data_IF_307292888446
#
_entry.id   IF_307292888446
#
_cell.length_a   1.000
_cell.length_b   1.000
_cell.length_c   1.000
_cell.angle_alpha   90.00
_cell.angle_beta   90.00
_cell.angle_gamma   90.00
#
_symmetry.space_group_name_H-M   'P 1'
#
loop_
_entity.id
_entity.type
_entity.pdbx_description
1 polymer ?
#
# COMPACT_ATOMS: atom_id res chain seq x y z
N UNK A 1 -8.91 -28.11 7.85
CA UNK A 1 -8.60 -26.90 7.90
C UNK A 1 -9.79 -25.96 8.24
N UNK A 2 -9.90 -25.29 8.84
CA UNK A 2 -11.06 -24.07 9.17
C UNK A 2 -10.58 -22.69 8.03
N UNK A 3 -11.48 -22.46 7.85
CA UNK A 3 -11.98 -20.98 7.31
C UNK A 3 -12.29 -19.93 7.71
N UNK A 4 -13.02 -20.48 8.80
CA UNK A 4 -13.78 -18.88 9.49
C UNK A 4 -12.28 -18.27 10.91
N UNK A 5 -13.16 -17.17 10.41
CA UNK A 5 -12.19 -16.41 11.68
C UNK A 5 -12.49 -16.68 12.96
N UNK A 6 -11.23 -16.64 13.58
CA UNK A 6 -11.53 -16.78 15.23
C UNK A 6 -11.84 -15.77 15.88
N UNK A 7 -12.78 -15.87 17.09
CA UNK A 7 -13.41 -14.96 17.59
C UNK A 7 -12.70 -13.72 17.82
N UNK A 8 -11.41 -13.18 17.86
CA UNK A 8 -10.51 -12.00 18.18
C UNK A 8 -10.90 -11.68 16.81
N UNK A 9 -10.63 -12.35 15.86
CA UNK A 9 -10.29 -11.48 14.36
C UNK A 9 -12.04 -11.19 14.12
N UNK A 10 -13.16 -11.82 14.03
CA UNK A 10 -14.47 -11.70 14.52
C UNK A 10 -14.42 -10.26 14.87
N UNK A 11 -14.10 -10.23 16.34
CA UNK A 11 -14.34 -8.64 17.24
C UNK A 11 -13.73 -7.67 16.51
N UNK A 12 -12.61 -7.65 15.91
CA UNK A 12 -12.03 -6.60 14.87
C UNK A 12 -12.93 -6.28 13.61
N UNK A 13 -13.49 -7.46 12.85
CA UNK A 13 -13.94 -7.21 11.93
C UNK A 13 -15.34 -6.24 12.44
N UNK A 14 -15.66 -7.24 13.02
CA UNK A 14 -17.13 -6.15 14.10
C UNK A 14 -17.14 -5.14 14.07
N UNK A 15 -15.79 -4.40 15.05
CA UNK A 15 -15.09 -2.92 15.37
C UNK A 15 -15.49 -2.07 13.75
N UNK A 16 -14.67 -2.51 13.05
CA UNK A 16 -14.79 -1.99 11.50
C UNK A 16 -16.01 -1.86 10.99
N UNK A 17 -16.86 -2.78 11.15
CA UNK A 17 -18.49 -2.74 10.47
C UNK A 17 -19.36 -1.47 11.46
N UNK A 18 -18.91 -1.62 12.76
CA UNK A 18 -19.33 -0.34 13.32
C UNK A 18 -18.54 0.70 12.85
N UNK A 19 -17.32 0.92 12.80
CA UNK A 19 -16.76 2.69 12.56
C UNK A 19 -17.57 2.90 11.15
N UNK A 20 -17.66 1.93 9.89
CA UNK A 20 -17.45 2.09 9.06
C UNK A 20 -19.57 2.88 9.02
N UNK A 21 -19.77 2.31 9.81
CA UNK A 21 -21.50 2.73 10.18
C UNK A 21 -21.58 3.73 10.43
N UNK A 22 -21.16 4.08 11.35
CA UNK A 22 -21.02 5.57 12.36
C UNK A 22 -21.47 6.78 12.09
N UNK A 23 -21.20 6.66 10.14
CA UNK A 23 -21.44 8.37 9.86
C UNK A 23 -20.76 7.76 8.33
N UNK A 24 -21.53 9.16 7.42
CA UNK A 24 -21.18 8.95 6.14
C UNK A 24 -19.76 8.77 5.33
N UNK A 25 -18.56 7.74 5.67
CA UNK A 25 -17.65 7.76 5.00
C UNK A 25 -17.39 7.80 3.84
N UNK A 26 -18.21 7.57 2.90
CA UNK A 26 -18.20 7.50 1.58
C UNK A 26 -18.39 9.28 1.24
N UNK A 27 -18.87 9.65 1.49
CA UNK A 27 -19.16 11.63 1.18
C UNK A 27 -17.89 11.99 1.64
N UNK A 28 -17.33 11.88 2.81
CA UNK A 28 -16.45 12.46 3.06
C UNK A 28 -14.80 11.41 2.40
N UNK A 29 -14.73 10.41 1.68
CA UNK A 29 -14.29 10.23 0.69
C UNK A 29 -14.21 10.72 -0.96
N UNK A 30 -15.38 10.92 -0.87
CA UNK A 30 -15.58 11.52 -2.39
C UNK A 30 -15.14 13.02 -2.51
N UNK A 31 -15.35 13.48 -1.40
CA UNK A 31 -14.36 15.23 -1.18
C UNK A 31 -13.05 14.83 -0.80
N UNK A 32 -12.34 14.19 -0.35
CA UNK A 32 -10.91 13.92 0.22
C UNK A 32 -10.53 13.46 -1.35
N UNK A 33 -10.97 12.70 -2.64
CA UNK A 33 -10.30 12.15 -3.46
C UNK A 33 -10.84 13.12 -4.41
N UNK A 34 -11.40 14.23 -4.49
CA UNK A 34 -11.99 15.59 -5.10
C UNK A 34 -10.90 16.34 -4.90
N UNK A 35 -10.95 17.28 -3.72
CA UNK A 35 -9.72 17.72 -3.21
C UNK A 35 -8.77 17.58 -3.03
N UNK A 36 -8.16 16.12 -3.42
CA UNK A 36 -6.49 15.44 -3.25
C UNK A 36 -6.11 15.50 -2.18
N UNK A 37 -6.50 15.15 -0.81
CA UNK A 37 -6.48 15.58 0.37
C UNK A 37 -6.64 14.21 1.24
N UNK A 38 -5.57 14.21 2.07
CA UNK A 38 -5.19 12.53 3.18
C UNK A 38 -6.37 13.17 3.92
N UNK A 39 -7.03 11.79 4.39
CA UNK A 39 -8.29 11.32 5.15
C UNK A 39 -8.32 11.50 6.72
N UNK A 40 -7.18 12.44 7.23
CA UNK A 40 -6.93 12.45 8.42
C UNK A 40 -7.29 12.28 9.16
N UNK A 41 -9.01 12.54 9.35
CA UNK A 41 -10.33 11.86 10.18
C UNK A 41 -10.36 10.49 10.13
N UNK A 42 -10.52 9.78 9.25
CA UNK A 42 -10.61 8.54 9.08
C UNK A 42 -9.76 7.63 9.58
N UNK A 43 -8.17 8.13 9.35
CA UNK A 43 -7.16 7.53 9.77
C UNK A 43 -7.00 7.45 10.95
N UNK A 44 -6.86 9.08 11.86
CA UNK A 44 -7.18 8.96 13.49
C UNK A 44 -8.11 7.75 13.70
N UNK A 45 -9.29 7.99 13.39
CA UNK A 45 -10.73 7.03 14.00
C UNK A 45 -10.17 5.68 13.56
N UNK A 46 -9.40 4.50 12.80
CA UNK A 46 -8.85 3.36 12.80
C UNK A 46 -7.44 4.29 13.91
N UNK A 47 -6.65 4.44 14.20
CA UNK A 47 -5.47 4.37 15.24
C UNK A 47 -6.35 4.79 16.27
N UNK A 48 -7.74 4.92 16.78
CA UNK A 48 -8.24 5.04 18.11
C UNK A 48 -8.29 3.76 18.51
N UNK A 49 -8.72 3.22 17.43
CA UNK A 49 -9.07 1.66 17.35
C UNK A 49 -7.91 0.65 17.52
N UNK A 50 -6.68 1.12 17.83
CA UNK A 50 -5.32 0.38 17.64
C UNK A 50 -5.02 -0.16 16.35
N UNK A 51 -5.89 0.28 15.30
CA UNK A 51 -5.56 -0.45 13.75
C UNK A 51 -4.02 -0.37 13.30
N UNK A 52 -3.70 0.40 13.62
CA UNK A 52 -2.04 1.32 13.90
C UNK A 52 -1.07 0.25 14.36
N UNK A 53 -1.37 -0.45 15.12
CA UNK A 53 -0.82 -0.99 16.25
C UNK A 53 -0.79 -2.95 16.10
N UNK A 54 -1.40 -3.28 15.37
CA UNK A 54 -2.06 -4.67 14.89
C UNK A 54 -0.68 -5.24 14.85
N UNK A 55 0.39 -5.12 14.26
CA UNK A 55 1.41 -5.45 14.08
C UNK A 55 2.66 -5.04 14.93
N UNK A 56 2.36 -4.10 15.79
CA UNK A 56 3.41 -3.80 16.92
C UNK A 56 3.74 -4.92 17.72
N UNK A 57 4.91 -5.94 18.19
CA UNK A 57 4.66 -6.44 19.55
C UNK A 57 4.03 -6.41 20.74
N UNK A 58 3.85 -7.02 21.58
CA UNK A 58 2.90 -6.56 22.88
C UNK A 58 4.19 -5.91 23.55
N UNK A 59 5.20 -6.05 23.37
CA UNK A 59 6.64 -5.55 24.52
C UNK A 59 7.01 -4.02 24.18
N UNK A 60 6.63 -4.04 22.61
CA UNK A 60 6.55 -2.13 22.36
C UNK A 60 4.75 -1.93 22.34
N UNK A 61 3.81 -2.49 23.11
CA UNK A 61 2.87 -1.60 23.30
C UNK A 61 1.57 -2.24 21.78
N UNK A 62 1.99 -2.74 21.35
CA UNK A 62 1.11 -3.78 20.11
C UNK A 62 -0.12 -4.57 20.55
N UNK A 63 -0.59 -4.78 19.77
CA UNK A 63 -1.62 -6.25 19.38
C UNK A 63 -0.94 -7.50 19.32
N UNK A 64 0.47 -7.29 18.13
CA UNK A 64 0.66 -8.68 18.09
C UNK A 64 -0.34 -9.61 17.25
N UNK A 65 -1.33 -9.12 16.72
CA UNK A 65 -2.62 -10.02 15.96
C UNK A 65 -2.39 -10.63 14.42
N UNK A 66 -1.05 -10.55 14.32
CA UNK A 66 -0.01 -11.13 12.81
C UNK A 66 -1.25 -10.68 11.61
N UNK A 67 -0.84 -11.58 10.52
CA UNK A 67 -0.77 -11.20 9.44
C UNK A 67 -2.48 -11.97 8.94
N UNK A 68 -2.62 -12.75 9.29
CA UNK A 68 -4.35 -13.03 9.17
C UNK A 68 -5.15 -12.13 9.95
N UNK A 69 -4.94 -11.93 10.73
CA UNK A 69 -6.14 -10.26 11.23
C UNK A 69 -6.02 -9.28 10.48
N UNK A 70 -4.76 -8.90 9.66
CA UNK A 70 -4.48 -7.67 9.22
C UNK A 70 -4.76 -8.09 7.55
N UNK A 71 -4.88 -9.19 7.39
CA UNK A 71 -5.76 -9.58 6.13
C UNK A 71 -7.06 -9.45 5.89
N UNK A 72 -8.16 -9.92 7.37
CA UNK A 72 -9.46 -9.70 7.77
C UNK A 72 -9.59 -8.57 7.90
N UNK A 73 -9.27 -7.60 8.32
CA UNK A 73 -9.39 -6.23 8.71
C UNK A 73 -9.35 -5.53 7.44
N UNK A 74 -8.03 -5.37 6.49
CA UNK A 74 -7.94 -4.85 5.28
C UNK A 74 -9.12 -5.06 4.50
N UNK A 75 -9.45 -6.17 4.14
CA UNK A 75 -10.08 -6.69 3.34
C UNK A 75 -11.57 -5.82 3.48
N UNK A 76 -11.99 -6.33 4.67
CA UNK A 76 -13.19 -5.66 5.33
C UNK A 76 -13.22 -4.26 5.25
N UNK A 77 -12.31 -3.51 5.17
CA UNK A 77 -12.23 -1.86 5.06
C UNK A 77 -12.54 -1.87 3.79
N UNK A 78 -11.74 -2.38 3.13
CA UNK A 78 -11.87 -2.26 1.62
C UNK A 78 -13.47 -2.69 1.05
N UNK A 79 -14.08 -3.64 1.16
CA UNK A 79 -15.40 -4.17 1.20
C UNK A 79 -16.48 -2.87 1.59
N UNK A 80 -16.34 -2.52 2.03
CA UNK A 80 -17.02 -1.25 2.83
C UNK A 80 -16.67 -0.05 2.33
N UNK A 81 -15.49 0.08 1.12
CA UNK A 81 -15.35 0.98 0.76
C UNK A 81 -14.39 1.97 0.84
N UNK A 82 -13.57 1.85 2.42
CA UNK A 82 -12.30 2.76 2.69
C UNK A 82 -11.37 2.79 1.63
N UNK A 83 -10.38 3.70 1.70
CA UNK A 83 -9.33 3.72 0.39
C UNK A 83 -8.07 3.74 1.56
N UNK A 84 -8.17 2.01 1.49
CA UNK A 84 -7.15 1.28 2.36
C UNK A 84 -5.29 1.99 1.99
N UNK A 85 -5.57 2.28 0.71
CA UNK A 85 -4.04 2.51 0.07
C UNK A 85 -3.32 3.66 1.14
N UNK A 86 -4.05 4.54 1.49
CA UNK A 86 -3.91 5.54 2.44
C UNK A 86 -3.03 5.05 3.93
N UNK A 87 -3.14 4.03 4.31
CA UNK A 87 -3.10 3.22 5.37
C UNK A 87 -1.77 1.96 5.10
N UNK A 88 -0.96 2.17 4.26
CA UNK A 88 -0.16 1.44 3.73
C UNK A 88 1.60 1.15 4.35
N UNK A 89 1.70 2.54 5.12
CA UNK A 89 2.43 2.50 6.31
C UNK A 89 2.07 2.28 7.44
N UNK A 90 0.98 2.49 7.93
CA UNK A 90 0.23 1.90 9.15
C UNK A 90 1.05 0.53 9.70
N UNK A 91 0.44 -0.77 9.15
CA UNK A 91 0.67 -1.80 9.60
C UNK A 91 2.21 -2.48 10.07
N UNK A 92 3.20 -1.85 8.96
CA UNK A 92 4.36 -2.49 9.32
C UNK A 92 5.36 -1.57 8.88
N UNK A 93 5.26 -0.25 8.89
CA UNK A 93 6.00 1.15 9.51
C UNK A 93 6.89 0.82 10.33
N UNK A 94 5.94 0.82 11.16
CA UNK A 94 6.89 0.35 13.15
C UNK A 94 7.62 -0.44 13.39
N UNK A 95 6.94 -1.92 12.91
CA UNK A 95 7.81 -2.45 12.48
C UNK A 95 9.69 -2.60 12.10
N UNK A 96 9.30 -2.18 10.50
CA UNK A 96 10.53 -1.36 9.87
C UNK A 96 11.54 -1.06 11.21
N UNK A 97 11.27 0.10 11.86
CA UNK A 97 11.97 1.51 12.76
C UNK A 97 12.27 0.07 14.11
N UNK A 98 11.23 -0.69 14.83
CA UNK A 98 12.02 -1.63 15.67
C UNK A 98 12.90 -2.76 15.15
N UNK A 99 13.17 -3.09 14.16
CA UNK A 99 14.14 -3.74 13.70
C UNK A 99 15.52 -3.44 13.27
N UNK A 100 15.37 -2.16 12.38
CA UNK A 100 16.53 -1.26 11.83
C UNK A 100 16.90 0.06 12.44
N UNK A 101 16.04 0.64 12.95
CA UNK A 101 15.91 1.94 13.37
C UNK A 101 17.16 2.15 14.94
N UNK A 102 17.73 3.64 14.79
CA UNK A 102 18.57 3.27 16.46
C UNK A 102 17.49 3.91 16.98
N UNK A 103 17.40 3.99 18.62
CA UNK A 103 16.54 3.79 19.60
C UNK A 103 15.68 5.72 19.53
N UNK A 104 16.77 6.36 18.94
CA UNK A 104 16.66 7.58 18.33
C UNK A 104 15.50 8.19 17.72
N UNK A 105 15.77 7.05 16.49
CA UNK A 105 14.74 7.22 15.55
C UNK A 105 13.57 6.31 15.80
N UNK A 106 13.66 5.11 16.34
CA UNK A 106 12.32 4.31 17.02
C UNK A 106 11.56 5.01 17.97
N UNK A 107 12.19 6.29 18.72
CA UNK A 107 10.94 6.61 19.43
C UNK A 107 10.42 8.22 18.29
N UNK A 108 11.65 8.20 17.83
CA UNK A 108 10.66 10.17 16.66
C UNK A 108 9.16 9.04 15.70
N UNK A 109 9.27 7.68 15.36
CA UNK A 109 8.34 7.37 14.48
C UNK A 109 7.38 6.56 15.82
N UNK A 110 7.17 6.34 16.87
CA UNK A 110 6.61 6.07 17.67
C UNK A 110 5.71 7.24 18.62
N UNK A 111 5.95 8.25 18.32
CA UNK A 111 5.49 9.00 18.72
C UNK A 111 4.53 9.70 18.01
N UNK A 112 3.72 9.16 16.76
CA UNK A 112 3.15 8.70 15.88
C UNK A 112 1.93 7.96 16.17
N UNK A 113 2.10 7.08 16.51
CA UNK A 113 1.49 6.28 17.10
C UNK A 113 -0.50 6.21 17.78
N UNK A 114 -1.15 6.22 17.31
CA UNK A 114 -2.69 6.83 17.82
C UNK A 114 -3.00 8.30 17.24
N UNK A 115 -1.95 9.00 16.70
CA UNK A 115 -2.09 10.06 15.91
C UNK A 115 -2.90 10.25 14.69
N UNK A 116 -3.08 8.94 13.60
CA UNK A 116 -4.04 8.99 12.70
C UNK A 116 -2.72 10.03 11.68
N UNK A 117 -1.83 10.47 11.62
CA UNK A 117 -1.05 11.22 10.88
C UNK A 117 0.29 10.52 10.45
N UNK A 118 0.33 10.78 8.80
CA UNK A 118 1.17 9.80 7.84
C UNK A 118 2.48 10.27 8.77
N UNK A 119 3.63 9.71 9.06
CA UNK A 119 4.77 9.63 9.87
C UNK A 119 5.96 9.60 9.21
N UNK A 120 6.05 8.68 8.22
CA UNK A 120 7.44 8.65 7.00
C UNK A 120 6.99 7.49 5.57
N UNK A 121 8.06 7.72 4.85
CA UNK A 121 7.88 7.01 3.47
C UNK A 121 8.73 6.54 3.08
N UNK A 122 9.50 5.53 2.50
CA UNK A 122 10.24 5.33 1.55
C UNK A 122 10.50 6.03 0.16
N UNK A 123 11.54 6.39 0.04
CA UNK A 123 12.12 7.35 -1.23
C UNK A 123 13.55 6.83 -2.28
N UNK A 124 12.84 5.92 -2.99
CA UNK A 124 13.91 5.49 -3.59
C UNK A 124 14.07 5.34 -5.40
N UNK A 125 12.70 5.57 -6.12
CA UNK A 125 12.64 5.54 -7.40
C UNK A 125 13.01 6.69 -8.12
N UNK A 126 14.11 6.61 -8.97
CA UNK A 126 14.08 8.08 -9.84
C UNK A 126 13.38 8.82 -10.93
N UNK A 127 13.94 9.80 -11.58
CA UNK A 127 13.15 9.42 -12.96
C UNK A 127 13.56 8.80 -14.02
N UNK A 128 15.15 7.98 -13.74
CA UNK A 128 15.96 7.43 -14.17
C UNK A 128 16.19 6.26 -14.29
N UNK A 129 15.57 5.32 -12.72
CA UNK A 129 15.39 4.06 -12.03
C UNK A 129 14.25 3.80 -10.76
N UNK A 130 13.53 3.14 -11.87
CA UNK A 130 11.93 2.94 -11.68
C UNK A 130 12.56 1.05 -11.07
N UNK A 131 12.19 0.29 -12.16
CA UNK A 131 12.06 -1.12 -12.19
C UNK A 131 13.92 -1.29 -11.65
N UNK A 132 14.60 -0.64 -12.83
CA UNK A 132 16.27 -0.88 -12.45
C UNK A 132 16.80 0.51 -11.32
N UNK A 133 16.06 -0.34 -10.28
CA UNK A 133 16.65 0.03 -9.00
C UNK A 133 18.17 0.14 -8.65
N UNK A 134 19.20 -0.35 -9.20
CA UNK A 134 20.30 -0.33 -8.94
C UNK A 134 21.35 0.61 -10.17
N UNK A 135 20.33 1.34 -11.12
CA UNK A 135 20.62 2.40 -11.91
C UNK A 135 20.50 3.64 -11.08
N UNK A 136 20.08 3.80 -9.63
CA UNK A 136 19.83 5.31 -9.30
C UNK A 136 21.05 6.13 -9.23
N UNK A 137 20.90 7.38 -8.92
CA UNK A 137 21.76 8.51 -9.20
C UNK A 137 22.09 9.39 -7.78
N UNK A 138 20.95 9.46 -6.90
CA UNK A 138 21.02 10.10 -5.62
C UNK A 138 21.99 9.24 -4.49
N UNK A 139 23.18 10.54 -4.38
CA UNK A 139 24.56 10.15 -4.25
C UNK A 139 24.35 10.80 -2.32
N UNK A 140 25.32 10.25 -1.26
CA UNK A 140 25.81 10.77 -0.57
C UNK A 140 27.73 10.76 -0.40
N UNK A 141 27.69 11.84 0.06
CA UNK A 141 29.02 11.88 0.30
C UNK A 141 29.66 12.34 1.80
N UNK A 142 30.74 12.11 1.65
CA UNK A 142 31.47 12.66 3.41
C UNK A 142 32.57 13.54 3.09
N UNK A 143 32.20 14.53 3.97
CA UNK A 143 32.93 15.83 3.82
C UNK A 143 32.93 16.39 4.78
N UNK A 144 34.26 16.86 5.50
CA UNK A 144 34.47 17.41 6.98
C UNK A 144 33.56 16.55 7.75
N UNK A 145 33.93 15.90 8.23
CA UNK A 145 32.96 14.87 9.08
C UNK A 145 31.29 15.11 8.89
N UNK A 146 30.69 15.31 8.38
CA UNK A 146 29.29 15.26 7.97
C UNK A 146 29.06 14.56 6.59
N UNK A 147 28.37 14.31 6.39
CA UNK A 147 27.19 13.64 5.59
C UNK A 147 26.29 14.59 4.66
N UNK A 148 26.53 14.33 3.14
CA UNK A 148 25.72 15.70 2.51
C UNK A 148 24.81 14.59 1.00
N UNK A 149 24.00 14.86 0.94
CA UNK A 149 23.07 14.05 0.34
C UNK A 149 22.48 15.24 -0.98
N UNK A 150 22.62 14.18 -2.28
CA UNK A 150 22.43 14.79 -3.39
C UNK A 150 21.34 14.66 -4.20
N UNK A 151 20.34 14.91 -5.09
CA UNK A 151 19.97 13.79 -6.19
C UNK A 151 18.35 13.86 -5.81
N UNK A 152 17.83 13.34 -6.78
CA UNK A 152 16.47 13.95 -6.60
C UNK A 152 16.00 11.68 -6.98
N UNK A 153 14.17 12.21 -6.40
CA UNK A 153 13.42 11.31 -6.08
C UNK A 153 12.45 11.25 -6.78
N UNK A 154 11.36 10.53 -7.41
CA UNK A 154 10.14 10.68 -8.17
C UNK A 154 9.26 9.71 -7.56
N UNK A 155 7.91 10.03 -7.76
CA UNK A 155 6.87 9.29 -7.52
C UNK A 155 6.45 8.75 -6.10
N UNK A 156 7.21 9.77 -5.09
CA UNK A 156 6.97 9.51 -3.41
C UNK A 156 6.07 10.02 -2.67
N UNK A 157 4.95 8.62 -2.70
CA UNK A 157 4.40 8.69 -1.76
C UNK A 157 4.26 9.61 -0.48
N UNK A 158 2.86 10.46 -0.04
CA UNK A 158 3.03 10.65 1.62
C UNK A 158 3.95 11.90 1.82
N UNK A 159 5.09 12.53 0.98
CA UNK A 159 6.21 13.12 0.82
C UNK A 159 5.86 14.30 0.99
N UNK A 160 4.46 14.96 0.49
CA UNK A 160 3.94 16.20 0.78
C UNK A 160 3.55 16.46 2.79
N UNK A 161 3.19 15.53 3.43
CA UNK A 161 2.83 15.56 4.96
C UNK A 161 3.92 14.96 5.71
N UNK A 162 4.54 13.72 5.32
CA UNK A 162 5.30 13.16 6.52
C UNK A 162 6.68 14.23 6.31
N UNK A 163 6.58 13.48 7.85
CA UNK A 163 7.98 14.91 8.66
C UNK A 163 9.30 14.14 8.21
N UNK A 164 9.48 12.89 8.15
CA UNK A 164 10.60 12.30 7.79
C UNK A 164 10.23 11.41 6.70
N UNK A 165 11.19 10.91 6.08
CA UNK A 165 11.37 9.76 4.91
C UNK A 165 12.90 9.19 5.02
N UNK A 166 13.03 7.83 4.32
CA UNK A 166 13.91 7.08 4.58
C UNK A 166 14.63 7.11 3.06
N UNK A 167 15.60 8.04 2.96
CA UNK A 167 16.17 8.34 1.02
C UNK A 167 17.19 6.77 0.84
N UNK A 168 16.83 6.07 0.46
CA UNK A 168 18.02 5.45 -0.96
C UNK A 168 18.77 6.17 -1.70
N UNK A 169 20.33 5.52 -1.43
CA UNK A 169 21.34 6.59 -2.00
C UNK A 169 22.80 5.61 -2.10
N UNK A 170 23.66 5.94 -2.77
CA UNK A 170 24.53 4.83 -3.39
C UNK A 170 25.86 6.25 -2.86
N UNK A 171 26.86 5.52 -2.56
CA UNK A 171 28.10 6.37 -1.99
C UNK A 171 28.73 7.09 -3.34
N UNK A 172 29.13 8.23 -3.35
CA UNK A 172 29.37 8.73 -3.89
C UNK A 172 30.71 8.44 -4.51
N UNK A 173 31.75 8.67 -3.67
CA UNK A 173 33.12 7.87 -3.73
C UNK A 173 33.46 6.55 -4.48
N UNK A 174 32.48 5.86 -4.32
CA UNK A 174 32.62 4.31 -5.35
C UNK A 174 31.63 4.26 -6.22
N UNK A 175 31.62 5.12 -7.27
CA UNK A 175 31.23 5.31 -8.62
C UNK A 175 31.32 3.90 -9.25
N UNK A 176 32.18 3.35 -8.99
CA UNK A 176 32.38 1.75 -9.89
C UNK A 176 32.07 0.73 -9.64
N UNK A 177 31.51 0.49 -8.01
CA UNK A 177 31.07 -0.57 -7.18
C UNK A 177 30.23 0.28 -6.35
N UNK A 178 29.03 0.20 -6.48
CA UNK A 178 28.01 0.93 -6.23
C UNK A 178 27.62 0.46 -4.25
N UNK A 179 27.78 1.15 -3.68
CA UNK A 179 27.27 0.97 -1.93
C UNK A 179 25.92 1.58 -2.33
N UNK A 180 24.98 0.93 -1.88
CA UNK A 180 23.54 1.51 -1.11
C UNK A 180 23.51 1.70 0.54
N UNK A 181 22.57 2.38 0.60
CA UNK A 181 22.37 3.00 1.99
C UNK A 181 21.44 3.51 1.95
N UNK A 182 20.43 3.31 3.11
CA UNK A 182 19.22 4.28 3.12
C UNK A 182 19.92 4.61 4.68
N UNK A 183 18.94 6.58 4.55
CA UNK A 183 19.11 7.57 5.39
C UNK A 183 17.55 8.12 5.45
N UNK A 184 17.84 7.85 7.12
CA UNK A 184 16.51 8.22 8.12
C UNK A 184 16.42 10.36 7.41
N UNK A 185 15.98 10.45 7.11
CA UNK A 185 15.81 12.18 7.23
C UNK A 185 14.72 13.13 7.22
N UNK A 186 15.34 14.14 8.12
CA UNK A 186 14.15 15.09 8.46
C UNK A 186 13.86 15.74 7.41
N UNK A 187 12.37 15.98 6.73
CA UNK A 187 11.94 16.58 5.63
C UNK A 187 12.25 17.72 6.08
N UNK A 188 12.20 18.68 7.25
CA UNK A 188 12.29 19.95 7.82
C UNK A 188 13.95 20.33 6.90
N UNK A 189 14.84 19.67 6.61
CA UNK A 189 16.49 20.45 6.68
C UNK A 189 16.30 21.07 5.42
N UNK A 190 17.13 22.46 5.43
CA UNK A 190 17.50 23.01 4.24
C UNK A 190 17.79 22.38 2.95
N UNK A 191 17.60 22.75 2.00
CA UNK A 191 18.43 21.57 0.55
C UNK A 191 16.86 20.83 0.52
N UNK A 192 15.80 20.57 0.49
CA UNK A 192 15.17 19.60 0.52
C UNK A 192 14.10 20.55 -0.04
N UNK A 193 13.47 20.38 -1.69
CA UNK A 193 12.24 20.59 -2.37
C UNK A 193 11.69 19.29 -2.51
N UNK A 194 9.82 19.18 -2.32
CA UNK A 194 9.18 18.77 -2.88
C UNK A 194 8.15 19.57 -3.30
N UNK A 195 7.42 18.88 -4.46
CA UNK A 195 6.73 19.20 -5.51
C UNK A 195 5.50 17.93 -5.92
N UNK A 196 4.54 18.20 -5.64
CA UNK A 196 2.98 17.16 -5.91
C UNK A 196 3.15 17.02 -7.56
N UNK A 197 2.52 15.79 -7.46
CA UNK A 197 2.37 15.16 -8.91
C UNK A 197 1.14 14.83 -9.19
N UNK A 198 0.10 15.39 -10.27
CA UNK A 198 -1.00 14.96 -10.45
C UNK A 198 -1.10 13.47 -10.37
N UNK A 199 -2.39 12.74 -9.96
CA UNK A 199 -2.43 11.73 -10.87
C UNK A 199 -3.93 11.23 -11.31
N UNK A 200 -4.13 10.22 -11.79
CA UNK A 200 -4.64 9.51 -12.36
C UNK A 200 -5.94 8.72 -11.23
N UNK A 201 -5.29 8.16 -10.17
CA UNK A 201 -5.55 7.68 -9.21
C UNK A 201 -4.84 7.67 -7.66
N UNK A 202 -5.45 7.09 -6.89
CA UNK A 202 -5.18 7.10 -5.44
C UNK A 202 -4.86 8.70 -4.76
N UNK A 203 -6.14 9.69 -5.12
CA UNK A 203 -5.54 10.93 -5.17
C UNK A 203 -5.90 11.31 -3.62
N UNK A 204 -6.48 10.56 -2.76
CA UNK A 204 -6.24 10.70 -1.09
C UNK A 204 -4.97 10.96 -0.59
N UNK A 205 -3.49 10.54 -1.36
CA UNK A 205 -2.69 10.51 -0.95
C UNK A 205 -1.93 11.35 -1.64
N UNK A 206 -0.86 11.83 -1.31
CA UNK A 206 0.15 12.82 -2.18
C UNK A 206 0.97 12.03 -2.74
N UNK A 207 1.76 12.13 -4.00
CA UNK A 207 2.35 11.60 -4.98
C UNK A 207 3.41 12.71 -5.19
N UNK A 208 4.62 12.52 -5.23
CA UNK A 208 5.48 13.82 -5.09
C UNK A 208 6.64 13.69 -5.86
N UNK A 209 7.78 14.39 -6.55
CA UNK A 209 9.26 14.74 -6.68
C UNK A 209 9.82 15.33 -5.80
N UNK A 210 10.75 14.69 -4.81
CA UNK A 210 11.97 15.50 -4.52
C UNK A 210 13.14 15.59 -4.71
N UNK A 211 13.65 16.84 -4.39
CA UNK A 211 15.10 17.51 -4.93
C UNK A 211 15.99 17.21 -3.44
N UNK A 212 17.02 16.70 -3.42
CA UNK A 212 18.04 16.92 -2.15
C UNK A 212 19.34 17.87 -2.39
N UNK A 213 19.49 18.74 -2.42
CA UNK A 213 20.70 19.71 -2.77
C UNK A 213 21.78 19.91 -1.18
N UNK A 214 22.56 19.32 -1.18
CA UNK A 214 23.80 19.36 -0.34
C UNK A 214 22.68 19.40 1.32
N UNK A 215 22.40 18.26 1.43
CA UNK A 215 21.19 18.13 2.37
C UNK A 215 22.29 17.71 3.35
N UNK A 216 22.41 18.34 4.51
CA UNK A 216 23.69 17.76 5.20
C UNK A 216 22.77 17.05 6.87
N UNK A 217 23.51 15.65 6.71
CA UNK A 217 22.87 14.62 7.45
C UNK A 217 24.57 14.20 8.53
N UNK A 218 23.93 13.18 9.28
CA UNK A 218 24.89 12.84 10.36
C UNK A 218 25.11 11.63 10.32
N UNK A 219 26.37 10.79 11.05
CA UNK A 219 26.04 9.36 10.60
C UNK A 219 24.97 8.67 11.59
N UNK A 220 24.70 9.16 12.49
CA UNK A 220 23.17 8.56 13.55
C UNK A 220 21.89 8.96 12.45
N UNK A 221 22.21 9.76 11.47
CA UNK A 221 20.88 9.64 10.45
C UNK A 221 21.05 8.35 9.29
N UNK A 222 21.83 7.52 9.50
CA UNK A 222 21.83 6.00 8.53
C UNK A 222 20.70 5.35 9.12
N UNK A 223 19.94 4.71 8.25
CA UNK A 223 19.03 3.44 8.44
C UNK A 223 19.41 2.34 7.98
N UNK A 224 19.78 1.26 9.66
CA UNK A 224 19.94 0.06 9.60
C UNK A 224 21.55 0.11 8.94
N UNK A 225 22.05 -0.35 8.58
CA UNK A 225 23.49 -0.46 8.25
C UNK A 225 24.24 -0.14 6.25
N UNK A 226 25.01 0.33 7.02
CA UNK A 226 25.78 0.77 5.33
C UNK A 226 25.73 -0.41 4.49
N UNK A 227 25.95 -0.02 3.14
CA UNK A 227 25.89 -1.13 2.33
C UNK A 227 24.78 -2.07 1.91
N UNK A 228 23.82 -1.95 3.00
CA UNK A 228 22.93 -2.79 2.89
C UNK A 228 21.26 -2.76 2.68
N UNK A 229 21.35 -1.07 1.86
CA UNK A 229 19.98 -0.44 1.11
C UNK A 229 19.41 -1.36 0.35
N UNK A 230 20.19 -1.71 -0.54
CA UNK A 230 19.23 -3.16 -1.95
C UNK A 230 18.94 -4.37 -0.92
N UNK A 231 19.18 -4.78 -0.01
CA UNK A 231 18.75 -5.95 0.38
C UNK A 231 17.57 -5.59 1.08
N UNK A 232 16.92 -4.60 1.80
CA UNK A 232 16.47 -3.64 2.65
C UNK A 232 15.06 -3.42 1.87
N UNK A 233 15.16 -2.78 0.89
CA UNK A 233 14.45 -2.67 -0.56
C UNK A 233 13.89 -3.66 -0.84
N UNK A 234 14.39 -4.54 -1.11
CA UNK A 234 13.59 -5.92 -1.63
C UNK A 234 12.62 -6.56 -0.40
N UNK A 235 12.46 -6.28 0.83
CA UNK A 235 11.97 -7.12 1.74
C UNK A 235 10.59 -6.32 2.75
N UNK A 236 11.04 -4.86 1.90
CA UNK A 236 9.84 -3.49 2.10
C UNK A 236 9.29 -4.01 1.08
N UNK A 237 9.26 -4.04 -0.41
CA UNK A 237 8.59 -4.42 -1.26
C UNK A 237 7.70 -5.51 -1.46
N UNK A 238 8.22 -6.58 -0.26
CA UNK A 238 7.68 -7.81 -0.57
C UNK A 238 6.50 -7.69 0.68
N UNK A 239 6.63 -6.75 1.47
CA UNK A 239 5.39 -6.11 2.54
C UNK A 239 4.72 -5.18 1.63
N UNK A 240 5.16 -3.98 0.89
CA UNK A 240 4.14 -3.54 0.21
C UNK A 240 3.15 -4.74 -0.92
N UNK A 241 3.75 -5.41 -1.59
CA UNK A 241 3.15 -6.16 -2.56
C UNK A 241 1.76 -6.44 -2.15
N UNK A 242 1.92 -7.33 -0.81
CA UNK A 242 1.29 -8.10 0.15
C UNK A 242 -0.34 -6.80 0.59
N UNK A 243 0.66 -5.67 0.74
CA UNK A 243 -0.48 -5.26 1.27
C UNK A 243 -1.57 -4.20 0.02
N UNK A 244 -0.97 -3.83 -0.74
CA UNK A 244 -1.78 -3.75 -2.16
C UNK A 244 -2.72 -4.89 -2.82
N UNK A 245 -2.12 -5.90 -2.05
CA UNK A 245 -2.99 -7.30 -2.82
C UNK A 245 -3.98 -6.98 -2.11
N UNK A 246 -4.29 -7.12 -0.62
CA UNK A 246 -5.08 -6.99 0.03
C UNK A 246 -6.12 -6.04 -0.11
N UNK A 247 -6.12 -4.34 -0.35
CA UNK A 247 -6.52 -3.15 -1.34
C UNK A 247 -7.22 -3.58 -1.67
N UNK A 248 -6.48 -4.67 -3.24
CA UNK A 248 -6.89 -4.40 -4.47
C UNK A 248 -8.50 -5.65 -4.50
N UNK A 249 -8.64 -6.57 -3.37
CA UNK A 249 -9.76 -7.56 -2.95
C UNK A 249 -10.58 -6.32 -2.34
N UNK A 250 -10.19 -6.26 -1.44
CA UNK A 250 -10.95 -5.20 -0.55
C UNK A 250 -11.70 -4.32 -1.55
N UNK A 251 -11.29 -3.71 -2.32
CA UNK A 251 -12.04 -2.70 -3.19
C UNK A 251 -13.02 -3.64 -4.38
N UNK A 252 -12.30 -4.43 -4.94
CA UNK A 252 -13.06 -5.22 -5.68
C UNK A 252 -14.79 -5.71 -5.47
N UNK A 253 -14.14 -6.29 -4.07
CA UNK A 253 -15.71 -6.93 -3.71
C UNK A 253 -16.21 -5.93 -3.11
N UNK A 254 -16.04 -4.38 -2.87
CA UNK A 254 -16.98 -3.51 -3.15
C UNK A 254 -18.07 -2.84 -3.79
N UNK A 255 -17.02 -3.36 -5.35
CA UNK A 255 -17.81 -2.96 -6.50
C UNK A 255 -18.41 -3.51 -7.11
N UNK A 256 -18.55 -4.72 -6.83
CA UNK A 256 -18.66 -6.18 -7.20
C UNK A 256 -20.55 -6.47 -6.28
N UNK A 257 -20.28 -6.06 -5.13
CA UNK A 257 -21.53 -5.93 -4.45
C UNK A 257 -22.01 -4.90 -4.73
N UNK A 258 -21.85 -3.69 -4.99
CA UNK A 258 -22.65 -2.60 -5.72
C UNK A 258 -23.41 -2.70 -7.08
N UNK A 259 -22.60 -3.06 -7.99
CA UNK A 259 -23.16 -4.09 -8.97
C UNK A 259 -24.01 -5.23 -9.15
N UNK A 260 -23.96 -6.04 -8.21
CA UNK A 260 -25.14 -6.72 -7.71
C UNK A 260 -25.98 -6.43 -7.37
N UNK A 261 -26.18 -5.26 -6.43
CA UNK A 261 -27.08 -3.92 -5.38
C UNK A 261 -28.18 -3.86 -7.13
N UNK A 262 -27.50 -3.13 -7.74
CA UNK A 262 -27.93 -2.67 -9.16
C UNK A 262 -28.46 -3.58 -9.68
N UNK A 263 -28.00 -4.59 -10.14
CA UNK A 263 -28.14 -5.46 -11.22
C UNK A 263 -29.14 -6.20 -10.42
N UNK A 264 -29.73 -6.32 -9.42
CA UNK A 264 -31.18 -6.95 -8.78
C UNK A 264 -32.32 -5.59 -9.10
N UNK A 265 -31.89 -4.29 -8.80
CA UNK A 265 -33.12 -3.32 -8.70
C UNK A 265 -33.66 -2.87 -10.21
N UNK A 266 -32.14 -2.65 -11.41
CA UNK A 266 -32.14 -1.54 -12.28
C UNK A 266 -33.41 -2.71 -13.21
N UNK A 267 -34.27 -1.97 -13.76
CA UNK A 267 -35.54 -3.04 -14.70
C UNK A 267 -35.19 -2.11 -16.17
N UNK A 268 -34.89 -3.50 -16.82
CA UNK A 268 -34.85 -3.40 -18.24
C UNK A 268 -35.49 -3.97 -19.10
N UNK A 269 -36.16 -3.75 -20.01
CA UNK A 269 -36.97 -4.73 -20.99
C UNK A 269 -38.01 -5.64 -19.88
N UNK A 270 -38.79 -4.96 -19.01
CA UNK A 270 -39.79 -5.65 -17.99
C UNK A 270 -39.28 -6.22 -16.76
N UNK A 271 -38.31 -6.44 -16.71
CA UNK A 271 -37.17 -7.49 -15.85
C UNK A 271 -35.91 -6.60 -15.37
N UNK A 272 -35.25 -7.35 -13.78
CA UNK A 272 -34.49 -6.79 -13.32
C UNK A 272 -33.34 -7.69 -14.06
N UNK A 273 -31.96 -6.82 -14.41
CA UNK A 273 -31.26 -6.86 -15.31
C UNK A 273 -30.08 -8.10 -14.76
N UNK A 274 -30.11 -8.39 -13.18
CA UNK A 274 -29.74 -9.46 -13.09
C UNK A 274 -30.50 -10.72 -13.52
N UNK A 275 -31.43 -10.65 -14.23
CA UNK A 275 -31.87 -12.18 -14.62
C UNK A 275 -31.07 -12.38 -16.25
N UNK A 276 -30.75 -11.34 -17.20
CA UNK A 276 -30.23 -11.67 -18.15
C UNK A 276 -29.16 -12.20 -17.91
N UNK A 277 -28.73 -13.15 -18.83
CA UNK A 277 -27.70 -14.80 -18.59
C UNK A 277 -26.33 -13.77 -19.11
N UNK A 278 -25.92 -12.71 -19.97
CA UNK A 278 -24.72 -11.87 -20.09
C UNK A 278 -24.42 -10.97 -18.78
N UNK A 279 -25.44 -10.59 -18.17
CA UNK A 279 -25.32 -10.30 -17.33
C UNK A 279 -25.03 -10.86 -15.68
N UNK A 280 -25.21 -12.49 -15.34
CA UNK A 280 -25.09 -13.35 -14.84
C UNK A 280 -24.02 -13.99 -15.40
N UNK A 281 -23.38 -14.08 -16.38
CA UNK A 281 -21.77 -14.33 -16.87
C UNK A 281 -20.95 -13.49 -16.23
N UNK A 282 -21.24 -12.11 -16.12
CA UNK A 282 -20.09 -11.28 -15.94
C UNK A 282 -20.07 -11.67 -14.03
N UNK A 283 -21.40 -11.57 -13.39
CA UNK A 283 -21.05 -12.09 -11.85
C UNK A 283 -20.34 -13.22 -11.63
N UNK A 284 -20.71 -14.27 -12.24
CA UNK A 284 -19.92 -15.72 -12.35
C UNK A 284 -18.17 -15.69 -12.40
N UNK A 285 -17.88 -14.72 -13.35
CA UNK A 285 -16.52 -14.75 -14.03
C UNK A 285 -15.94 -13.08 -12.20
N UNK A 286 -16.97 -12.64 -12.31
CA UNK A 286 -16.01 -11.53 -11.30
C UNK A 286 -15.91 -12.78 -9.52
N UNK A 287 -16.62 -13.33 -9.58
CA UNK A 287 -16.77 -14.04 -8.33
C UNK A 287 -16.04 -15.30 -8.21
N UNK A 288 -15.47 -15.87 -9.38
CA UNK A 288 -14.60 -16.83 -9.38
C UNK A 288 -13.23 -16.20 -9.47
N UNK A 289 -13.17 -14.62 -10.16
CA UNK A 289 -11.56 -13.99 -9.66
C UNK A 289 -11.70 -13.50 -8.37
N UNK A 290 -12.68 -12.92 -7.04
CA UNK A 290 -12.89 -12.91 -5.79
C UNK A 290 -12.57 -13.84 -4.83
N UNK A 291 -13.18 -15.22 -5.60
CA UNK A 291 -12.93 -16.54 -4.29
C UNK A 291 -10.87 -16.41 -4.48
N UNK A 292 -10.60 -16.94 -5.47
CA UNK A 292 -9.27 -17.34 -5.88
C UNK A 292 -8.08 -16.24 -4.78
N UNK A 293 -8.82 -14.66 -5.34
CA UNK A 293 -7.80 -13.69 -4.50
C UNK A 293 -8.16 -13.50 -3.35
N UNK A 294 -9.14 -14.17 -2.52
CA UNK A 294 -9.29 -14.37 -0.98
C UNK A 294 -8.84 -15.44 -0.51
N UNK A 295 -8.45 -16.49 -1.00
CA UNK A 295 -7.59 -17.59 -0.69
C UNK A 295 -6.05 -17.43 -0.51
N UNK A 296 -6.02 -17.18 -1.97
CA UNK A 296 -4.36 -16.88 -1.95
C UNK A 296 -3.89 -15.92 -1.11
N UNK A 297 -5.28 -15.03 -0.73
CA UNK A 297 -4.14 -14.04 0.14
C UNK A 297 -4.48 -14.46 1.66
N UNK A 298 -5.11 -15.21 2.11
CA UNK A 298 -5.33 -15.86 3.20
C UNK A 298 -4.05 -17.34 3.61
N UNK A 299 -3.79 -17.86 2.58
CA UNK A 299 -2.51 -18.34 2.11
C UNK A 299 -1.05 -17.49 3.01
N UNK A 300 -1.03 -16.44 2.02
CA UNK A 300 -0.16 -15.84 2.04
C UNK A 300 0.44 -15.15 3.35
N UNK A 301 -1.07 -14.44 3.99
CA UNK A 301 -1.37 -14.60 5.37
C UNK A 301 -0.67 -15.21 6.20
N UNK A 302 -1.52 -16.17 5.87
CA UNK A 302 -1.02 -17.54 7.21
C UNK A 302 0.22 -17.80 6.87
N UNK A 303 1.37 -17.98 5.64
CA UNK A 303 2.76 -18.28 5.34
C UNK A 303 3.52 -16.92 6.28
N UNK A 304 3.26 -15.59 6.31
CA UNK A 304 3.44 -14.99 6.83
C UNK A 304 3.96 -14.62 8.98
N UNK A 305 2.50 -15.04 9.06
CA UNK A 305 2.74 -15.46 10.57
C UNK A 305 3.13 -16.65 11.03
N UNK A 306 3.36 -17.66 10.05
CA UNK A 306 4.57 -18.61 10.18
C UNK A 306 6.03 -18.66 9.60
N UNK A 307 6.44 -17.51 9.65
CA UNK A 307 7.84 -17.02 8.98
C UNK A 307 8.08 -18.19 7.07
N UNK A 308 7.23 -18.30 6.69
CA UNK A 308 7.55 -19.52 5.40
C UNK A 308 7.02 -18.25 4.16
N UNK A 309 6.43 -16.87 4.36
CA UNK A 309 6.38 -16.39 3.34
C UNK A 309 7.52 -16.05 1.91
N UNK A 310 7.03 -16.24 1.02
CA UNK A 310 8.45 -15.73 0.19
C UNK A 310 8.40 -14.58 -0.79
N UNK A 311 9.40 -13.74 -1.93
CA UNK A 311 8.92 -12.70 -2.82
C UNK A 311 8.42 -13.25 -3.64
N UNK A 312 8.04 -15.13 -4.21
CA UNK A 312 7.80 -15.18 -4.99
C UNK A 312 5.88 -15.44 -4.89
N UNK A 313 5.69 -15.81 -2.96
CA UNK A 313 4.31 -15.36 -2.88
C UNK A 313 3.69 -14.16 -2.73
N UNK A 314 4.26 -13.16 -2.52
CA UNK A 314 4.09 -11.81 -2.23
C UNK A 314 4.37 -11.12 -3.67
N UNK A 315 4.84 -11.36 -5.10
CA UNK A 315 4.83 -11.28 -6.56
C UNK A 315 3.71 -11.66 -7.18
N UNK A 316 2.95 -12.78 -6.54
CA UNK A 316 1.96 -13.60 -6.97
C UNK A 316 0.95 -13.09 -6.64
N UNK A 317 0.62 -12.79 -5.43
CA UNK A 317 -0.55 -12.13 -4.68
C UNK A 317 -0.58 -10.64 -5.46
N UNK A 318 0.32 -10.04 -5.73
CA UNK A 318 0.13 -8.39 -6.07
C UNK A 318 -0.21 -8.64 -7.56
N UNK A 319 0.24 -9.56 -8.55
CA UNK A 319 0.39 -9.52 -9.94
C UNK A 319 -1.29 -10.14 -10.44
N UNK A 320 -1.40 -11.43 -9.26
CA UNK A 320 -2.61 -12.06 -9.47
C UNK A 320 -4.27 -10.61 -9.21
N UNK A 321 -3.80 -10.25 -7.72
CA UNK A 321 -4.91 -9.33 -7.41
C UNK A 321 -5.03 -7.99 -8.35
N UNK A 322 -3.60 -7.48 -8.24
CA UNK A 322 -4.10 -6.13 -9.25
C UNK A 322 -4.47 -6.49 -10.45
N UNK A 323 -4.46 -7.45 -11.05
CA UNK A 323 -5.08 -7.56 -13.06
C UNK A 323 -6.60 -8.00 -12.79
N UNK A 324 -6.88 -8.92 -11.66
CA UNK A 324 -8.28 -9.52 -11.00
C UNK A 324 -8.89 -8.33 -10.78
N UNK A 325 -8.64 -7.88 -9.54
CA UNK A 325 -9.38 -6.58 -8.80
C UNK A 325 -9.80 -5.48 -10.23
N UNK A 326 -8.99 -5.23 -10.88
CA UNK A 326 -9.16 -4.22 -12.32
C UNK A 326 -10.63 -4.97 -13.28
N UNK A 327 -9.80 -6.13 -13.39
CA UNK A 327 -10.90 -6.48 -14.18
C UNK A 327 -12.50 -6.95 -13.65
N UNK A 328 -12.72 -7.15 -11.95
CA UNK A 328 -13.87 -7.10 -11.38
C UNK A 328 -14.21 -5.58 -11.66
N UNK A 329 -13.72 -4.61 -10.93
CA UNK A 329 -14.37 -3.40 -10.99
C UNK A 329 -14.87 -2.63 -12.39
N UNK A 330 -13.96 -3.21 -13.04
CA UNK A 330 -14.38 -2.92 -14.39
C UNK A 330 -15.86 -3.14 -15.35
N UNK A 331 -15.83 -4.42 -15.04
CA UNK A 331 -16.84 -5.42 -15.14
C UNK A 331 -18.07 -4.75 -14.67
N UNK A 332 -17.71 -4.55 -13.09
CA UNK A 332 -18.94 -4.10 -12.26
C UNK A 332 -19.27 -2.71 -12.60
N UNK A 333 -18.28 -1.90 -13.43
CA UNK A 333 -18.90 -0.49 -14.30
C UNK A 333 -19.35 -0.62 -15.09
N UNK A 334 -19.42 -1.36 -15.92
CA UNK A 334 -19.71 -1.73 -17.32
C UNK A 334 -21.37 -2.28 -16.81
N UNK A 335 -21.82 -3.43 -15.57
CA UNK A 335 -22.77 -3.67 -15.12
C UNK A 335 -23.86 -2.28 -14.73
N UNK A 336 -23.32 -1.07 -13.85
CA UNK A 336 -23.93 0.26 -13.59
C UNK A 336 -24.38 0.68 -14.82
N UNK A 337 -23.57 0.64 -15.99
CA UNK A 337 -23.68 1.69 -17.48
C UNK A 337 -23.47 2.83 -17.31
N UNK A 338 -24.45 4.08 -17.51
CA UNK A 338 -24.16 5.55 -17.19
C UNK A 338 -24.13 5.70 -16.02
N UNK A 339 -24.46 5.24 -15.21
CA UNK A 339 -24.25 5.10 -13.49
C UNK A 339 -23.26 5.44 -13.05
N UNK A 340 -22.00 3.90 -13.71
CA UNK A 340 -20.82 3.92 -13.32
C UNK A 340 -20.18 4.75 -13.94
N UNK A 341 -20.06 5.66 -14.82
CA UNK A 341 -19.30 6.58 -15.56
C UNK A 341 -19.71 7.97 -15.31
N UNK A 342 -20.93 8.81 -14.64
CA UNK A 342 -21.24 9.80 -14.91
C UNK A 342 -20.74 10.08 -13.48
N UNK A 343 -19.39 9.83 -12.72
CA UNK A 343 -18.88 10.37 -11.95
C UNK A 343 -19.11 10.87 -10.07
N UNK A 344 -20.52 10.75 -10.38
CA UNK A 344 -21.34 10.68 -9.02
C UNK A 344 -20.99 8.89 -8.17
N UNK A 345 -20.85 8.02 -8.99
CA UNK A 345 -20.61 6.55 -8.52
C UNK A 345 -19.17 6.42 -7.58
N UNK A 346 -19.30 5.59 -6.47
CA UNK A 346 -17.41 5.58 -6.15
C UNK A 346 -16.74 4.76 -7.14
N UNK A 347 -17.38 3.60 -7.71
CA UNK A 347 -16.45 3.12 -8.61
C UNK A 347 -15.57 3.22 -9.84
N UNK A 348 -16.05 4.59 -10.11
CA UNK A 348 -15.42 5.66 -11.20
C UNK A 348 -13.90 6.18 -10.22
N UNK A 349 -13.58 5.93 -8.56
CA UNK A 349 -12.53 6.19 -8.10
C UNK A 349 -11.88 4.81 -7.96
N UNK A 350 -12.49 3.98 -7.61
CA UNK A 350 -11.47 2.88 -7.86
C UNK A 350 -11.08 1.56 -8.92
N UNK A 351 -11.97 2.12 -9.82
CA UNK A 351 -11.26 2.00 -11.54
C UNK A 351 -10.27 2.65 -11.87
N UNK A 352 -9.70 4.05 -11.27
CA UNK A 352 -9.10 4.89 -11.50
C UNK A 352 -7.48 4.60 -10.53
N UNK A 353 -7.95 3.91 -9.32
CA UNK A 353 -7.06 3.56 -7.90
C UNK A 353 -6.27 2.04 -8.51
N UNK A 354 -6.91 1.71 -8.71
CA UNK A 354 -6.79 0.06 -9.00
C UNK A 354 -5.51 -0.19 -10.34
N UNK A 355 -6.20 0.95 -11.44
CA UNK A 355 -5.52 1.08 -12.82
C UNK A 355 -3.80 1.67 -12.32
N UNK A 356 -3.80 2.20 -10.91
CA UNK A 356 -2.24 2.66 -10.62
C UNK A 356 -1.71 1.08 -9.86
N UNK A 357 -2.18 0.39 -8.99
CA UNK A 357 -1.68 -0.65 -8.47
C UNK A 357 -0.98 -1.67 -9.39
N UNK A 358 -1.35 -1.73 -10.62
CA UNK A 358 -0.53 -2.54 -11.30
C UNK A 358 0.99 -2.22 -12.29
N UNK A 359 0.95 -0.45 -11.44
CA UNK A 359 2.35 -0.39 -11.82
C UNK A 359 3.70 -0.38 -10.56
N UNK A 360 2.56 0.49 -8.75
CA UNK A 360 3.23 0.47 -7.85
C UNK A 360 3.77 -0.88 -7.52
N UNK A 361 4.62 -0.06 -6.76
CA UNK A 361 4.80 -1.94 -6.05
C UNK A 361 5.58 -2.79 -6.59
N UNK A 362 6.49 -1.80 -7.53
CA UNK A 362 6.88 -2.76 -8.98
C UNK A 362 6.05 -3.29 -9.91
N UNK A 363 6.08 -2.97 -11.20
CA UNK A 363 5.20 -3.12 -12.06
C UNK A 363 4.66 -4.87 -11.87
N UNK A 364 3.75 -5.05 -12.83
CA UNK A 364 3.20 -6.60 -13.71
C UNK A 364 4.46 -7.71 -13.71
N UNK A 365 5.33 -6.66 -14.92
CA UNK A 365 6.46 -7.47 -15.31
C UNK A 365 7.37 -7.97 -14.23
N UNK A 366 8.15 -7.01 -13.70
CA UNK A 366 8.55 -7.04 -12.18
C UNK A 366 8.04 -8.33 -11.20
N UNK A 367 6.90 -8.54 -10.94
CA UNK A 367 5.94 -9.54 -10.88
C UNK A 367 6.32 -10.76 -11.23
N UNK A 368 6.36 -10.82 -12.51
CA UNK A 368 6.04 -12.03 -13.24
C UNK A 368 7.80 -12.40 -13.08
N UNK A 369 8.32 -11.20 -13.45
CA UNK A 369 10.34 -12.08 -13.50
C UNK A 369 10.40 -12.28 -12.04
N UNK A 370 10.39 -11.41 -11.22
CA UNK A 370 10.11 -12.32 -9.45
C UNK A 370 9.88 -14.09 -9.12
N UNK A 371 8.69 -14.36 -9.57
CA UNK A 371 7.85 -15.13 -9.73
C UNK A 371 8.24 -16.21 -10.71
N UNK A 372 8.66 -16.16 -11.64
CA UNK A 372 9.48 -16.53 -12.64
C UNK A 372 10.74 -16.99 -12.22
N UNK A 373 11.13 -16.54 -11.61
CA UNK A 373 13.23 -16.81 -10.70
C UNK A 373 12.84 -18.03 -10.15
N UNK A 374 11.87 -17.58 -9.00
CA UNK A 374 11.62 -18.21 -7.21
C UNK A 374 10.96 -19.76 -8.15
N UNK A 375 9.90 -19.51 -8.97
CA UNK A 375 9.77 -20.92 -9.30
C UNK A 375 11.01 -22.32 -10.20
N UNK A 376 11.63 -20.98 -10.72
CA UNK A 376 12.59 -22.13 -11.35
C UNK A 376 13.76 -22.70 -10.65
N UNK A 377 14.03 -21.54 -9.53
CA UNK A 377 14.55 -21.74 -8.49
C UNK A 377 14.66 -23.59 -7.69
N UNK A 378 13.14 -23.77 -7.92
CA UNK A 378 12.76 -24.77 -6.86
C UNK A 378 13.40 -26.40 -7.76
N UNK A 379 13.53 -26.34 -8.65
CA UNK A 379 13.94 -27.33 -9.62
C UNK A 379 15.09 -27.27 -10.36
N UNK A 380 15.95 -26.65 -9.49
CA UNK A 380 17.46 -26.37 -9.94
C UNK A 380 18.36 -27.30 -8.62
#
# INVERSE_FOLDING_TARGET
MDFNLNDEQELFVAGIRELMASENWEAYFAECDRDSVYPERFVKALADMGIDSLLIPEEHGGLDAGFVTLAAVWMELGRLGAPTYVLYQLPGGFNTFLREGTQEQIDKIMAFRGTGKQMWNSAITEPGAGSDVGSLKTTYTRRNGKIYLNGGKCFITSSAYTPYIVVMARDGASPDKPVYTEWFVDMSKPGIKVTKLEKLGLRMDSCCEITFDDVELDEKDMFGREGNGFNRVKEEFDHERFLVALTNYGTAMCAFEDAARYANQRVQFGEAIGRFQLIQEKFAHMAIKLNSMKNMLYEAAWKADNGTITSGDAAMCKYFCANAAFEVVDSAMQVLGGVGIAGNHRISRFWRDLRVDRVSGGSDEMQILTLGRAVLKQYR
#
